data_IF_169095779582
#
_entry.id   IF_169095779582
#
_cell.length_a   1.000
_cell.length_b   1.000
_cell.length_c   1.000
_cell.angle_alpha   90.00
_cell.angle_beta   90.00
_cell.angle_gamma   90.00
#
_symmetry.space_group_name_H-M   'P 1'
#
loop_
_entity.id
_entity.type
_entity.pdbx_description
1 polymer ?
#
# COMPACT_ATOMS: atom_id res chain seq x y z
N UNK A 1 0.34 16.58 8.60
CA UNK A 1 -0.33 16.21 8.03
C UNK A 1 -1.14 18.03 8.20
N UNK A 2 0.13 18.78 8.68
CA UNK A 2 -0.13 20.44 8.56
C UNK A 2 -0.27 21.37 7.53
N UNK A 3 0.37 20.21 6.34
CA UNK A 3 -0.14 20.77 5.23
C UNK A 3 -1.15 19.89 3.94
N UNK A 4 -2.05 19.17 5.27
CA UNK A 4 -3.69 18.75 4.49
C UNK A 4 -4.63 20.25 4.80
N UNK A 5 -4.75 20.83 3.46
CA UNK A 5 -5.78 21.73 4.05
C UNK A 5 -7.45 21.07 4.09
N UNK A 6 -7.37 20.84 5.96
CA UNK A 6 -8.64 20.40 6.43
C UNK A 6 -10.00 21.09 6.39
N UNK A 7 -9.76 22.42 5.73
CA UNK A 7 -11.09 23.53 5.89
C UNK A 7 -11.90 22.92 4.63
N UNK A 8 -11.62 22.60 3.79
CA UNK A 8 -12.16 22.08 2.18
C UNK A 8 -12.80 20.85 2.56
N UNK A 9 -12.69 19.71 3.67
CA UNK A 9 -12.86 18.37 4.09
C UNK A 9 -14.68 19.08 4.43
N UNK A 10 -15.67 18.45 3.77
CA UNK A 10 -16.99 18.26 4.16
C UNK A 10 -17.22 18.49 5.88
N UNK A 11 -18.72 18.27 6.42
CA UNK A 11 -18.83 18.58 7.98
C UNK A 11 -18.80 17.49 8.52
N UNK A 12 -18.69 16.62 9.95
CA UNK A 12 -17.97 15.91 10.59
C UNK A 12 -17.55 14.94 9.97
N UNK A 13 -16.49 14.96 9.11
CA UNK A 13 -15.05 14.32 8.56
C UNK A 13 -14.64 13.75 9.33
N UNK A 14 -14.26 12.44 9.30
CA UNK A 14 -13.36 11.53 10.72
C UNK A 14 -12.25 10.99 9.58
N UNK A 15 -11.12 11.08 9.97
CA UNK A 15 -9.72 10.61 8.93
C UNK A 15 -8.83 10.41 10.34
N UNK A 16 -8.12 9.05 9.85
CA UNK A 16 -7.06 8.93 10.58
C UNK A 16 -5.54 9.51 11.21
N UNK A 17 -5.39 9.86 11.98
CA UNK A 17 -3.83 9.97 12.13
C UNK A 17 -3.02 9.11 12.28
N UNK A 18 -1.79 8.69 11.34
CA UNK A 18 -1.02 7.72 11.46
C UNK A 18 0.09 8.18 12.23
N UNK A 19 0.09 7.84 13.89
CA UNK A 19 0.94 8.60 15.07
C UNK A 19 1.98 7.78 14.72
N UNK A 20 2.19 6.74 14.29
CA UNK A 20 3.76 5.92 14.61
C UNK A 20 4.69 6.12 13.27
N UNK A 21 4.09 6.70 12.60
CA UNK A 21 4.89 6.38 11.03
C UNK A 21 5.90 6.79 11.15
N UNK A 22 6.18 8.19 11.41
CA UNK A 22 7.44 8.95 11.77
C UNK A 22 8.21 8.58 12.22
N UNK A 23 8.63 8.00 13.59
CA UNK A 23 9.19 7.45 14.83
C UNK A 23 9.39 5.76 14.09
N UNK A 24 8.77 5.31 12.94
CA UNK A 24 8.89 3.76 12.29
C UNK A 24 9.91 3.87 11.61
N UNK A 25 9.71 5.24 10.21
CA UNK A 25 10.57 5.65 9.24
C UNK A 25 11.60 5.91 9.75
N UNK A 26 11.54 7.11 11.04
CA UNK A 26 13.29 7.22 11.53
C UNK A 26 14.03 5.36 12.21
N UNK A 27 13.18 4.98 12.89
CA UNK A 27 14.19 4.04 12.93
C UNK A 27 14.81 2.85 11.86
N UNK A 28 13.88 2.48 10.31
CA UNK A 28 14.24 2.36 9.39
C UNK A 28 15.47 2.91 8.64
N UNK A 29 15.33 3.89 8.46
CA UNK A 29 16.73 5.32 7.74
C UNK A 29 17.79 4.84 9.03
N UNK A 30 17.47 5.19 10.58
CA UNK A 30 18.90 4.91 11.56
C UNK A 30 19.21 3.37 11.01
N UNK A 31 18.82 2.34 10.93
CA UNK A 31 19.13 1.05 10.46
C UNK A 31 19.70 0.83 9.23
N UNK A 32 19.74 1.29 8.37
CA UNK A 32 20.19 1.40 6.57
C UNK A 32 20.47 2.25 6.55
N UNK A 33 21.87 1.29 6.21
CA UNK A 33 22.77 2.60 5.86
C UNK A 33 22.98 2.70 4.42
N UNK A 34 22.84 1.66 3.55
CA UNK A 34 23.04 1.38 1.96
C UNK A 34 21.35 0.21 1.83
N UNK A 35 20.65 0.84 0.99
CA UNK A 35 19.76 -0.72 0.39
C UNK A 35 18.35 0.33 0.09
N UNK A 36 17.49 -0.66 -0.32
CA UNK A 36 15.97 -0.45 -0.38
C UNK A 36 14.83 -0.72 0.20
N UNK A 37 14.13 -0.33 0.84
CA UNK A 37 12.86 -0.47 1.56
C UNK A 37 11.20 -0.71 0.66
N UNK A 38 10.61 -1.62 0.18
CA UNK A 38 9.23 -1.79 0.05
C UNK A 38 8.58 -2.23 1.06
N UNK A 39 7.61 -0.84 0.36
CA UNK A 39 6.55 -0.93 1.37
C UNK A 39 5.28 -1.53 0.69
N UNK A 40 4.78 -2.17 0.96
CA UNK A 40 3.23 -3.12 0.16
C UNK A 40 2.27 -3.55 1.39
N UNK A 41 1.21 -2.31 0.73
CA UNK A 41 0.29 -2.16 1.55
C UNK A 41 -1.00 -1.53 0.65
N UNK A 42 -2.51 -1.68 1.40
CA UNK A 42 -3.24 -0.84 0.85
C UNK A 42 -3.76 0.64 1.49
N UNK A 43 -4.04 1.39 0.45
CA UNK A 43 -3.93 2.81 0.97
C UNK A 43 -3.73 3.36 -0.74
N UNK A 44 -3.50 4.98 -0.49
CA UNK A 44 -4.21 5.88 -1.60
C UNK A 44 -3.24 6.70 -0.97
N UNK A 45 -2.89 7.75 -2.61
CA UNK A 45 -2.34 9.12 -2.18
C UNK A 45 -3.20 9.64 -1.39
N UNK A 46 -2.58 11.22 -1.68
CA UNK A 46 -3.33 12.03 -0.30
C UNK A 46 -4.51 12.51 -0.58
N UNK A 47 -4.61 12.92 -2.39
CA UNK A 47 -6.48 12.98 -2.85
C UNK A 47 -7.25 12.11 -3.06
N UNK A 48 -6.68 11.05 -2.96
CA UNK A 48 -7.83 9.71 -2.70
C UNK A 48 -8.34 9.30 -1.39
N UNK A 49 -6.76 9.57 -0.37
CA UNK A 49 -7.19 9.37 0.95
C UNK A 49 -8.01 10.17 1.79
N UNK A 50 -8.38 11.81 1.17
CA UNK A 50 -8.76 13.09 1.68
C UNK A 50 -10.26 12.86 0.46
N UNK A 51 -10.49 11.91 -0.41
CA UNK A 51 -11.73 12.25 -0.94
C UNK A 51 -13.06 12.44 -0.45
N UNK A 52 -13.80 13.30 -0.82
CA UNK A 52 -14.72 14.22 -0.12
C UNK A 52 -16.20 12.98 0.47
N UNK A 53 -15.78 11.54 -0.34
CA UNK A 53 -17.08 10.40 -0.41
C UNK A 53 -15.91 9.70 0.74
N UNK A 54 -15.32 9.99 1.32
CA UNK A 54 -14.62 8.92 2.57
C UNK A 54 -14.87 9.62 3.75
N UNK A 55 -15.63 10.55 4.00
CA UNK A 55 -15.77 11.34 5.51
C UNK A 55 -16.12 10.39 6.39
N UNK A 56 -16.08 8.91 6.26
CA UNK A 56 -15.95 8.17 8.07
C UNK A 56 -15.04 7.67 8.15
N UNK A 57 -13.22 8.14 6.94
CA UNK A 57 -12.02 7.51 7.01
C UNK A 57 -11.64 6.03 6.53
N UNK A 58 -11.05 5.29 7.17
CA UNK A 58 -10.60 3.71 6.82
C UNK A 58 -10.45 2.85 7.54
N UNK A 59 -10.72 2.96 8.75
CA UNK A 59 -10.39 2.28 9.93
C UNK A 59 -11.73 1.25 9.25
N UNK A 60 -10.77 0.14 9.50
CA UNK A 60 -12.00 -1.58 9.19
C UNK A 60 -11.28 -2.62 10.74
N UNK A 61 -12.35 -2.94 10.96
CA UNK A 61 -12.72 -4.21 12.00
C UNK A 61 -12.00 -5.40 11.66
N UNK A 62 -11.72 -6.75 11.51
CA UNK A 62 -12.00 -8.13 11.12
C UNK A 62 -11.99 -9.18 12.45
N UNK A 63 -12.59 -9.39 12.52
CA UNK A 63 -13.53 -10.63 13.19
C UNK A 63 -13.99 -11.83 12.62
N UNK A 64 -12.96 -12.83 11.92
CA UNK A 64 -13.63 -14.38 11.48
C UNK A 64 -13.80 -14.56 10.02
N UNK A 65 -13.54 -13.65 9.50
CA UNK A 65 -13.03 -12.88 8.30
C UNK A 65 -15.21 -12.36 7.58
N UNK A 66 -15.09 -11.45 8.85
CA UNK A 66 -16.27 -10.72 8.63
C UNK A 66 -15.64 -9.43 9.03
N UNK A 67 -15.77 -7.81 8.03
CA UNK A 67 -15.80 -6.59 8.53
C UNK A 67 -16.62 -5.68 8.89
N UNK A 68 -16.39 -5.00 9.85
CA UNK A 68 -16.97 -4.05 10.11
C UNK A 68 -16.16 -2.48 10.93
N UNK A 69 -17.19 -1.78 11.12
CA UNK A 69 -16.15 -0.69 11.53
C UNK A 69 -16.24 -0.30 12.96
N UNK A 70 -17.15 -0.95 13.93
CA UNK A 70 -16.60 -1.14 15.71
C UNK A 70 -15.48 -1.34 16.35
N UNK A 71 -14.63 -0.66 16.48
CA UNK A 71 -13.19 -0.94 17.60
C UNK A 71 -13.65 -1.82 18.61
N UNK A 72 -14.90 -1.52 19.64
CA UNK A 72 -15.26 -1.64 20.87
C UNK A 72 -15.80 -3.12 20.68
N UNK A 73 -16.54 -4.27 19.64
CA UNK A 73 -17.35 -5.04 20.20
C UNK A 73 -16.46 -6.43 20.75
N UNK A 74 -15.21 -6.54 20.00
CA UNK A 74 -14.33 -7.81 20.10
C UNK A 74 -12.61 -7.44 20.90
N UNK A 75 -12.86 -6.49 21.57
CA UNK A 75 -11.42 -5.83 22.39
C UNK A 75 -10.87 -7.11 22.30
N UNK A 76 -9.75 -7.08 21.54
CA UNK A 76 -8.41 -8.03 22.44
C UNK A 76 -8.48 -9.28 21.58
N UNK A 77 -9.59 -9.28 20.20
CA UNK A 77 -9.51 -10.81 19.45
C UNK A 77 -10.12 -10.21 18.60
N UNK A 78 -10.22 -9.13 17.97
CA UNK A 78 -10.77 -8.47 16.46
C UNK A 78 -9.24 -7.94 16.06
N UNK A 79 -9.14 -7.74 14.32
CA UNK A 79 -7.50 -7.23 13.92
C UNK A 79 -8.54 -5.81 13.65
N UNK A 80 -7.44 -4.91 13.73
CA UNK A 80 -8.04 -3.27 13.57
C UNK A 80 -7.27 -2.61 12.56
N UNK A 81 -7.81 -2.63 11.68
CA UNK A 81 -6.56 -1.66 10.41
C UNK A 81 -7.42 -0.38 9.93
N UNK A 82 -6.24 0.67 9.24
CA UNK A 82 -6.67 1.84 8.47
C UNK A 82 -5.70 1.60 7.43
N UNK A 83 -6.14 2.71 6.19
CA UNK A 83 -5.64 2.55 4.80
C UNK A 83 -4.10 3.01 4.98
N UNK A 84 -2.99 3.12 4.41
CA UNK A 84 -1.94 3.41 3.90
C UNK A 84 -1.99 5.23 3.31
N UNK A 85 -1.96 6.22 4.64
CA UNK A 85 -1.78 7.35 3.66
C UNK A 85 -0.19 7.59 2.98
N UNK A 86 0.12 7.00 1.67
CA UNK A 86 1.17 6.82 0.92
C UNK A 86 1.89 8.17 0.72
N UNK A 87 1.15 8.83 0.75
CA UNK A 87 1.58 10.71 0.19
C UNK A 87 2.28 11.06 1.82
N UNK A 88 1.57 10.68 2.58
CA UNK A 88 2.26 11.19 4.20
C UNK A 88 3.79 10.38 4.64
N UNK A 89 3.62 8.59 3.99
CA UNK A 89 4.66 8.26 4.10
C UNK A 89 5.92 8.61 3.50
N UNK A 90 5.78 9.01 2.39
CA UNK A 90 6.44 9.49 1.45
C UNK A 90 7.40 10.79 1.92
N UNK A 91 6.34 11.81 2.15
CA UNK A 91 6.72 13.31 2.82
C UNK A 91 7.50 12.86 4.52
N UNK A 92 7.24 12.26 5.02
CA UNK A 92 8.32 12.04 6.23
C UNK A 92 9.18 11.46 5.98
N UNK A 93 9.52 10.07 5.13
CA UNK A 93 10.38 9.65 4.87
C UNK A 93 11.35 10.28 4.08
N UNK A 94 11.01 11.25 3.30
CA UNK A 94 12.28 12.02 2.66
C UNK A 94 12.60 13.14 3.66
N UNK A 95 11.79 13.40 4.82
CA UNK A 95 12.58 14.62 5.68
C UNK A 95 13.84 13.10 6.76
N UNK A 96 13.85 12.17 5.94
CA UNK A 96 14.79 11.17 7.17
C UNK A 96 16.02 11.15 5.83
N UNK A 97 16.13 11.92 4.81
CA UNK A 97 17.17 11.42 3.74
C UNK A 97 16.70 9.90 3.03
N UNK A 98 15.30 9.70 2.75
CA UNK A 98 15.00 8.40 2.27
C UNK A 98 14.44 9.08 0.79
N UNK A 99 14.92 8.38 -0.45
CA UNK A 99 14.79 8.67 -1.40
C UNK A 99 13.18 8.26 -1.84
N UNK A 100 12.76 8.74 -2.56
CA UNK A 100 11.19 7.72 -2.87
C UNK A 100 11.42 7.37 -4.15
N UNK A 101 11.48 6.28 -4.96
CA UNK A 101 11.43 5.96 -6.00
C UNK A 101 10.57 4.93 -6.79
N UNK A 102 9.44 4.80 -5.92
CA UNK A 102 8.00 3.98 -6.39
C UNK A 102 7.07 4.47 -5.79
N UNK A 103 5.73 4.71 -6.54
CA UNK A 103 4.70 4.32 -6.11
C UNK A 103 3.87 4.03 -6.97
N UNK A 104 3.27 2.24 -6.88
CA UNK A 104 2.34 1.86 -8.23
C UNK A 104 1.74 0.93 -7.49
N UNK A 105 0.79 0.49 -8.00
CA UNK A 105 -0.41 -0.10 -7.42
C UNK A 105 0.36 -2.01 -7.75
N UNK A 106 -0.21 -2.80 -7.01
CA UNK A 106 0.18 -4.08 -6.55
C UNK A 106 0.32 -4.52 -7.83
N UNK A 107 -0.83 -4.81 -8.88
CA UNK A 107 -0.78 -5.52 -10.16
C UNK A 107 0.23 -5.08 -11.28
N UNK A 108 0.46 -3.96 -11.27
CA UNK A 108 1.65 -3.59 -12.24
C UNK A 108 2.84 -3.55 -11.81
N UNK A 109 3.38 -3.82 -10.39
CA UNK A 109 4.32 -3.95 -10.16
C UNK A 109 4.66 -5.30 -10.12
N UNK A 110 3.72 -5.92 -9.77
CA UNK A 110 3.88 -7.94 -9.71
C UNK A 110 4.15 -7.98 -11.66
N UNK A 111 3.55 -7.49 -12.55
CA UNK A 111 3.30 -7.75 -14.05
C UNK A 111 4.47 -7.46 -14.58
N UNK A 112 5.18 -6.13 -13.90
CA UNK A 112 6.93 -5.49 -14.21
C UNK A 112 7.62 -6.70 -13.82
N UNK A 113 7.63 -7.60 -12.77
CA UNK A 113 8.38 -8.12 -11.95
C UNK A 113 7.84 -9.37 -12.87
N UNK A 114 6.98 -9.90 -13.62
CA UNK A 114 6.93 -11.01 -14.48
C UNK A 114 5.85 -12.02 -13.92
N UNK A 115 4.89 -12.08 -13.21
CA UNK A 115 4.23 -12.72 -12.27
C UNK A 115 3.67 -13.68 -13.27
N UNK A 116 3.00 -13.29 -14.73
CA UNK A 116 2.24 -13.98 -15.72
C UNK A 116 3.53 -15.00 -16.25
N UNK A 117 4.95 -14.51 -16.26
CA UNK A 117 5.72 -15.73 -16.73
C UNK A 117 5.86 -16.34 -15.92
N UNK A 118 5.83 -16.69 -14.65
CA UNK A 118 5.98 -17.45 -13.24
C UNK A 118 4.59 -17.95 -13.64
N UNK A 119 3.61 -18.10 -13.99
CA UNK A 119 2.03 -18.56 -14.13
C UNK A 119 2.74 -19.76 -15.38
N UNK A 120 2.90 -19.06 -16.74
CA UNK A 120 3.08 -19.85 -17.82
C UNK A 120 4.29 -21.38 -17.52
N UNK A 121 4.99 -20.75 -16.68
CA UNK A 121 5.98 -22.55 -16.12
C UNK A 121 4.97 -23.38 -14.94
N UNK A 122 3.75 -23.16 -14.91
CA UNK A 122 3.48 -24.35 -13.96
C UNK A 122 2.82 -25.15 -15.01
N UNK A 123 2.57 -26.45 -14.61
CA UNK A 123 2.61 -27.62 -15.76
C UNK A 123 1.42 -27.93 -15.41
N UNK A 124 0.44 -27.76 -16.80
CA UNK A 124 -0.10 -28.04 -17.45
C UNK A 124 -1.32 -29.15 -17.20
N UNK A 125 -0.55 -30.03 -17.19
CA UNK A 125 -1.14 -31.69 -17.10
C UNK A 125 -1.60 -31.63 -15.42
N UNK A 126 -1.15 -30.57 -14.47
CA UNK A 126 -1.68 -30.53 -13.02
C UNK A 126 -2.61 -30.17 -13.08
N UNK A 127 -3.95 -30.07 -13.85
CA UNK A 127 -5.18 -28.83 -13.93
C UNK A 127 -5.07 -28.39 -12.30
N UNK A 128 -5.40 -29.12 -11.38
CA UNK A 128 -5.82 -28.44 -10.30
C UNK A 128 -4.89 -27.28 -10.09
N UNK A 129 -3.57 -28.00 -9.45
CA UNK A 129 -2.47 -26.53 -9.23
C UNK A 129 -2.60 -25.56 -10.60
N UNK A 130 -3.15 -25.55 -11.66
CA UNK A 130 -2.65 -24.49 -12.61
C UNK A 130 -4.06 -23.89 -12.62
N UNK A 131 -5.49 -24.55 -12.33
CA UNK A 131 -6.76 -23.50 -11.93
C UNK A 131 -6.67 -22.46 -10.85
N UNK A 132 -5.52 -23.03 -9.65
CA UNK A 132 -6.00 -22.71 -8.34
C UNK A 132 -4.81 -21.24 -8.48
N UNK A 133 -3.83 -21.89 -9.36
CA UNK A 133 -2.60 -20.32 -9.22
C UNK A 133 -3.11 -19.20 -10.41
N UNK A 134 -3.92 -19.48 -11.39
CA UNK A 134 -4.54 -18.77 -12.10
C UNK A 134 -5.49 -18.14 -11.20
N UNK A 135 -6.23 -18.49 -10.42
CA UNK A 135 -7.26 -17.99 -9.41
C UNK A 135 -6.50 -17.04 -8.50
N UNK A 136 -5.71 -17.20 -7.99
CA UNK A 136 -4.45 -16.81 -7.02
C UNK A 136 -3.78 -15.20 -7.91
N UNK A 137 -3.08 -15.54 -9.23
CA UNK A 137 -2.78 -14.70 -9.65
C UNK A 137 -4.24 -13.70 -9.55
N UNK A 138 -4.79 -14.13 -10.63
CA UNK A 138 -6.27 -12.70 -10.80
C UNK A 138 -6.53 -12.53 -9.56
N UNK A 139 -6.31 -12.96 -7.80
CA UNK A 139 -6.47 -12.19 -6.93
C UNK A 139 -5.73 -10.62 -6.93
N UNK A 140 -4.50 -11.13 -6.96
CA UNK A 140 -3.40 -10.41 -6.80
C UNK A 140 -3.23 -9.39 -7.77
N UNK A 141 -3.88 -9.65 -9.10
CA UNK A 141 -4.13 -8.53 -10.31
C UNK A 141 -5.45 -7.90 -10.46
N UNK A 142 -6.45 -8.33 -9.97
CA UNK A 142 -7.49 -7.79 -10.36
C UNK A 142 -7.53 -6.69 -9.35
N UNK A 143 -8.20 -5.41 -10.11
CA UNK A 143 -8.94 -4.18 -9.80
C UNK A 143 -9.87 -4.23 -8.57
N UNK A 144 -10.74 -5.04 -9.09
CA UNK A 144 -12.25 -5.10 -7.56
C UNK A 144 -11.29 -6.26 -6.94
N UNK A 145 -10.03 -6.48 -6.37
CA UNK A 145 -9.49 -7.77 -5.62
C UNK A 145 -8.43 -6.90 -5.09
N UNK A 146 -7.11 -7.32 -4.85
CA UNK A 146 -6.16 -6.85 -4.16
C UNK A 146 -5.11 -5.65 -5.60
N UNK A 147 -5.18 -5.24 -6.76
CA UNK A 147 -4.49 -5.34 -7.82
C UNK A 147 -4.40 -3.84 -7.57
N UNK A 148 -5.36 -2.90 -8.00
CA UNK A 148 -5.06 -1.49 -7.75
C UNK A 148 -5.67 -0.96 -6.25
N UNK A 149 -6.00 -1.76 -5.17
CA UNK A 149 -6.45 -1.16 -3.60
C UNK A 149 -4.85 -1.13 -2.87
N UNK A 150 -4.42 -2.29 -3.16
CA UNK A 150 -2.66 -2.24 -2.43
C UNK A 150 -1.12 -1.57 -3.68
N UNK A 151 -0.67 -1.15 -3.08
CA UNK A 151 -0.06 0.05 -3.57
C UNK A 151 1.26 -0.68 -2.82
N UNK A 152 2.28 -0.81 -3.96
CA UNK A 152 3.83 -1.14 -4.02
C UNK A 152 4.76 0.59 -3.36
N UNK A 153 5.15 0.60 -2.60
CA UNK A 153 6.13 2.25 -2.16
C UNK A 153 7.72 1.86 -2.30
N UNK A 154 8.55 1.76 -2.91
CA UNK A 154 9.95 2.00 -2.83
C UNK A 154 10.56 2.97 -2.73
N UNK A 155 11.41 3.28 -1.30
CA UNK A 155 12.40 3.88 -0.65
C UNK A 155 13.89 3.76 -0.67
N UNK A 156 14.39 4.39 -1.39
CA UNK A 156 16.22 4.18 -1.71
C UNK A 156 16.66 4.77 -0.48
N UNK A 157 18.31 4.14 0.02
CA UNK A 157 19.07 5.65 1.01
C UNK A 157 20.77 4.46 -0.09
N UNK A 158 21.18 5.98 -0.09
CA UNK A 158 22.78 5.22 -0.93
C UNK A 158 22.94 4.50 -2.02
N UNK A 159 21.72 4.23 -2.83
CA UNK A 159 22.00 2.99 -3.96
C UNK A 159 21.01 4.22 -4.81
N UNK A 160 21.09 3.37 -6.28
CA UNK A 160 20.22 3.37 -7.25
C UNK A 160 20.48 2.68 -8.16
N UNK A 161 19.13 2.13 -8.49
CA UNK A 161 18.74 0.62 -8.99
C UNK A 161 17.67 0.68 -9.69
N UNK A 162 17.84 0.86 -11.06
CA UNK A 162 16.71 0.50 -12.21
C UNK A 162 16.10 -0.46 -11.57
N UNK A 163 15.41 -0.47 -10.84
CA UNK A 163 13.94 -2.25 -10.44
C UNK A 163 13.28 -2.12 -11.45
N UNK A 164 12.98 -3.33 -11.54
CA UNK A 164 12.30 -4.04 -12.79
C UNK A 164 10.58 -3.90 -12.59
N UNK A 165 10.17 -4.12 -11.32
CA UNK A 165 8.63 -3.68 -11.00
C UNK A 165 8.49 -2.03 -10.95
N UNK A 166 9.10 -1.15 -11.09
CA UNK A 166 9.23 0.23 -11.62
C UNK A 166 9.45 0.75 -12.90
N UNK A 167 9.64 -0.22 -13.85
CA UNK A 167 9.60 0.51 -15.06
C UNK A 167 8.79 0.77 -16.10
N UNK A 168 7.26 0.43 -15.69
CA UNK A 168 6.25 1.12 -16.48
C UNK A 168 4.73 1.38 -15.39
N UNK A 169 4.34 2.07 -15.26
CA UNK A 169 3.02 2.62 -14.48
C UNK A 169 3.30 2.95 -12.91
N UNK A 170 4.97 3.22 -12.89
CA UNK A 170 5.30 4.28 -11.86
C UNK A 170 4.75 5.63 -11.84
N UNK A 171 3.57 6.05 -10.78
CA UNK A 171 2.88 6.82 -10.24
C UNK A 171 3.36 7.72 -9.06
N UNK A 172 4.88 8.01 -9.05
CA UNK A 172 5.63 8.86 -8.15
C UNK A 172 5.12 9.92 -8.33
N UNK A 173 4.80 10.46 -9.26
CA UNK A 173 4.20 12.09 -9.30
C UNK A 173 2.82 12.43 -8.83
N UNK A 174 2.24 11.19 -8.35
CA UNK A 174 0.96 11.12 -7.85
C UNK A 174 0.88 11.88 -6.56
N UNK A 175 1.79 11.16 -6.03
CA UNK A 175 2.30 11.42 -4.16
C UNK A 175 1.91 12.99 -3.52
#
# INVERSE_FOLDING_TARGET
YEEIDLKNLPDDYVAEYPLYIKNWLKKISQSLNKGIVFIIDYGFNQREYFHEQRSQGTLMCHFKHYAHDNPLIQVGIQDITTHVNFSYVAREASKLGLNITGFISQANFLINCGILNLLETINLEDRALYMKSVSEVQKLLSPSEMGDLFKVMTLEKNIDIDLLGLKQNNRITRL
#
